data_IF_482581634812
#
_entry.id   IF_482581634812
#
_cell.length_a   1.000
_cell.length_b   1.000
_cell.length_c   1.000
_cell.angle_alpha   90.00
_cell.angle_beta   90.00
_cell.angle_gamma   90.00
#
_symmetry.space_group_name_H-M   'P 1'
#
loop_
_entity.id
_entity.type
_entity.pdbx_description
1 polymer ?
#
# COMPACT_ATOMS: atom_id res chain seq x y z
N UNK A 1 0.72 25.11 12.88
CA UNK A 1 0.23 23.98 12.56
C UNK A 1 0.91 23.00 11.15
N UNK A 2 1.08 21.35 11.66
CA UNK A 2 1.99 20.65 10.78
C UNK A 2 0.72 21.57 9.20
N UNK A 3 1.63 22.00 8.00
CA UNK A 3 0.29 22.00 6.90
C UNK A 3 0.40 20.50 6.43
N UNK A 4 -0.69 20.80 6.01
CA UNK A 4 -0.96 19.28 5.03
C UNK A 4 0.08 19.03 4.07
N UNK A 5 0.32 17.84 3.86
CA UNK A 5 1.17 18.11 1.98
C UNK A 5 0.23 17.99 1.24
N UNK A 6 0.52 18.23 0.10
CA UNK A 6 -0.49 18.30 -1.38
C UNK A 6 -1.52 17.03 -1.58
N UNK A 7 -0.71 15.73 -1.66
CA UNK A 7 -1.42 14.15 -2.03
C UNK A 7 -2.26 14.36 -0.49
N UNK A 8 -2.11 14.85 0.89
CA UNK A 8 -2.80 14.74 2.14
C UNK A 8 -3.65 15.57 1.59
N UNK A 9 -3.71 17.05 1.35
CA UNK A 9 -5.14 18.05 0.91
C UNK A 9 -5.80 17.11 -0.04
N UNK A 10 -4.97 16.87 -0.73
CA UNK A 10 -6.16 15.82 -2.02
C UNK A 10 -6.63 14.64 -2.24
N UNK A 11 -6.61 13.95 -1.26
CA UNK A 11 -7.09 12.70 -0.42
C UNK A 11 -7.96 12.95 0.21
N UNK A 12 -8.03 14.48 1.34
CA UNK A 12 -9.14 15.11 2.17
C UNK A 12 -10.20 15.94 1.11
N UNK A 13 -9.57 16.12 0.63
CA UNK A 13 -10.55 16.60 -0.71
C UNK A 13 -11.40 15.47 -0.99
N UNK A 14 -11.17 14.34 -1.92
CA UNK A 14 -11.80 13.28 -2.50
C UNK A 14 -12.50 12.14 -1.39
N UNK A 15 -12.05 12.35 0.12
CA UNK A 15 -13.05 11.69 1.19
C UNK A 15 -13.72 12.51 1.42
N UNK A 16 -13.93 14.19 1.48
CA UNK A 16 -14.99 14.82 1.57
C UNK A 16 -15.90 14.92 0.78
N UNK A 17 -15.68 15.11 -0.46
CA UNK A 17 -16.44 15.20 -2.05
C UNK A 17 -17.50 13.39 -1.61
N UNK A 18 -16.68 12.67 -1.25
CA UNK A 18 -17.93 11.22 -1.00
C UNK A 18 -18.19 11.09 0.37
N UNK A 19 -17.70 11.45 1.27
CA UNK A 19 -18.69 12.04 2.63
C UNK A 19 -19.81 13.03 2.21
N UNK A 20 -19.55 13.83 1.76
CA UNK A 20 -20.75 14.99 0.79
C UNK A 20 -21.81 14.20 0.10
N UNK A 21 -21.55 13.17 -0.33
CA UNK A 21 -22.21 12.73 -1.74
C UNK A 21 -22.13 13.36 -3.02
N UNK A 22 -21.08 14.15 -3.16
CA UNK A 22 -20.80 14.74 -4.45
C UNK A 22 -19.60 14.07 -5.45
N UNK A 23 -19.32 13.17 -4.96
CA UNK A 23 -18.30 12.01 -5.74
C UNK A 23 -18.90 10.72 -6.79
N UNK A 24 -20.61 10.90 -6.20
CA UNK A 24 -21.05 9.67 -7.43
C UNK A 24 -20.86 8.46 -6.66
N UNK A 25 -20.91 7.65 -7.77
CA UNK A 25 -20.44 6.44 -7.15
C UNK A 25 -19.01 6.11 -6.95
N UNK A 26 -17.77 6.86 -6.16
CA UNK A 26 -16.62 6.78 -6.12
C UNK A 26 -16.31 5.66 -4.79
N UNK A 27 -15.97 4.50 -4.87
CA UNK A 27 -15.85 3.66 -3.11
C UNK A 27 -14.45 3.30 -3.36
N UNK A 28 -13.58 3.46 -4.68
CA UNK A 28 -12.18 2.89 -4.68
C UNK A 28 -11.36 4.45 -4.73
N UNK A 29 -10.38 3.94 -3.81
CA UNK A 29 -9.05 5.32 -3.72
C UNK A 29 -7.87 4.60 -3.86
N UNK A 30 -7.17 4.42 -4.99
CA UNK A 30 -6.03 4.46 -5.18
C UNK A 30 -4.73 5.94 -4.39
N UNK A 31 -3.99 5.73 -3.80
CA UNK A 31 -2.99 6.29 -3.04
C UNK A 31 -1.79 6.09 -3.52
N UNK A 32 -1.30 6.40 -5.11
CA UNK A 32 0.09 6.22 -5.18
C UNK A 32 1.16 7.00 -4.95
N UNK A 33 1.93 6.96 -4.18
CA UNK A 33 2.81 7.59 -3.02
C UNK A 33 3.99 7.01 -3.12
N UNK A 34 4.75 8.07 -3.50
CA UNK A 34 6.52 7.59 -3.34
C UNK A 34 6.97 6.99 -1.92
N UNK A 35 7.70 5.96 -2.12
CA UNK A 35 8.44 6.18 -0.83
C UNK A 35 9.02 7.03 0.38
N UNK A 36 8.42 6.84 1.49
CA UNK A 36 8.79 8.37 2.22
C UNK A 36 7.78 9.42 2.49
N UNK A 37 6.82 9.26 1.16
CA UNK A 37 5.91 10.54 0.81
C UNK A 37 5.08 11.05 2.18
N UNK A 38 4.70 10.01 2.94
CA UNK A 38 3.84 10.06 4.50
C UNK A 38 2.67 9.79 3.75
N UNK A 39 2.44 8.66 3.19
CA UNK A 39 1.35 7.56 3.41
C UNK A 39 0.93 7.50 4.89
N UNK A 40 1.60 7.29 5.91
CA UNK A 40 1.00 6.37 7.17
C UNK A 40 -0.23 7.70 7.66
N UNK A 41 -0.03 9.09 7.09
CA UNK A 41 -1.57 10.12 7.84
C UNK A 41 -2.65 9.78 6.81
N UNK A 42 -2.65 9.24 5.60
CA UNK A 42 -3.77 8.85 4.78
C UNK A 42 -5.22 7.80 5.37
N UNK A 43 -4.89 7.21 5.97
CA UNK A 43 -5.52 6.34 6.45
C UNK A 43 -6.28 7.24 7.95
N UNK A 44 -5.82 8.03 8.77
CA UNK A 44 -6.59 8.86 9.79
C UNK A 44 -7.58 10.09 9.11
N UNK A 45 -6.99 10.54 8.02
CA UNK A 45 -7.95 11.53 7.15
C UNK A 45 -8.72 11.01 6.81
N UNK A 46 -8.54 9.68 6.50
CA UNK A 46 -9.57 9.00 5.38
C UNK A 46 -11.22 8.68 6.41
N UNK A 47 -10.35 8.29 7.55
CA UNK A 47 -11.19 7.67 8.85
C UNK A 47 -11.73 8.81 9.43
N UNK A 48 -11.69 9.66 10.15
CA UNK A 48 -11.98 10.83 10.52
C UNK A 48 -12.87 11.05 9.49
N UNK A 49 -12.85 11.65 8.21
CA UNK A 49 -14.42 12.34 7.45
C UNK A 49 -15.59 10.91 7.24
N UNK A 50 -14.46 10.00 7.31
CA UNK A 50 -15.75 9.06 6.27
C UNK A 50 -16.51 8.19 7.92
N UNK A 51 -15.94 7.99 8.51
CA UNK A 51 -16.88 7.50 10.12
C UNK A 51 -17.28 8.98 10.35
N UNK A 52 -17.15 10.51 10.58
CA UNK A 52 -18.01 11.42 11.06
C UNK A 52 -19.10 11.69 10.39
N UNK A 53 -18.79 11.62 8.84
CA UNK A 53 -20.53 11.29 8.04
C UNK A 53 -21.00 10.22 7.87
N UNK A 54 -21.16 9.05 8.75
CA UNK A 54 -21.68 8.19 9.06
C UNK A 54 -21.36 7.24 7.59
N UNK A 55 -20.72 7.35 6.68
CA UNK A 55 -20.46 6.35 5.46
C UNK A 55 -19.99 4.90 6.20
N UNK A 56 -18.61 5.27 7.14
CA UNK A 56 -18.30 3.97 7.27
C UNK A 56 -18.44 4.00 8.65
N UNK A 57 -18.38 2.70 9.49
CA UNK A 57 -18.97 2.98 11.31
C UNK A 57 -17.50 2.46 11.81
N UNK A 58 -16.30 1.79 10.96
CA UNK A 58 -15.20 1.06 11.66
C UNK A 58 -13.69 1.48 10.29
N UNK A 59 -13.06 1.52 10.58
CA UNK A 59 -11.86 1.06 10.02
C UNK A 59 -10.95 -0.27 10.28
N UNK A 60 -10.32 -0.59 9.31
CA UNK A 60 -10.00 -1.68 8.60
C UNK A 60 -8.44 -1.21 8.48
N UNK A 61 -7.28 -1.29 9.17
CA UNK A 61 -5.73 -0.72 8.27
C UNK A 61 -5.27 -2.38 8.32
N UNK A 62 -4.91 -2.49 6.98
CA UNK A 62 -4.14 -3.88 6.78
C UNK A 62 -2.61 -3.29 6.23
N UNK A 63 -1.42 -3.61 7.10
CA UNK A 63 0.04 -3.52 6.59
C UNK A 63 0.68 -4.69 6.45
N UNK A 64 1.61 -4.43 5.88
CA UNK A 64 2.76 -5.83 5.15
C UNK A 64 3.54 -6.37 6.13
N UNK A 65 3.62 -5.88 7.68
CA UNK A 65 4.58 -6.52 8.61
C UNK A 65 4.00 -6.24 9.92
N UNK A 66 4.16 -6.36 11.28
CA UNK A 66 3.60 -6.84 12.43
C UNK A 66 4.59 -5.99 13.34
N UNK A 67 5.54 -4.89 12.77
CA UNK A 67 6.05 -3.66 13.35
C UNK A 67 5.36 -2.81 12.92
N UNK A 68 4.74 -2.33 11.38
CA UNK A 68 4.04 -1.35 11.37
C UNK A 68 2.16 -1.66 11.95
N UNK A 69 2.15 -2.16 12.62
CA UNK A 69 0.80 -2.10 13.70
C UNK A 69 1.22 -1.58 14.42
N UNK A 70 1.67 -1.46 15.11
CA UNK A 70 2.18 -0.41 16.21
C UNK A 70 2.38 1.17 15.96
N UNK A 71 2.92 1.21 14.98
CA UNK A 71 3.21 2.44 14.13
C UNK A 71 1.94 3.36 13.39
N UNK A 72 1.10 2.17 13.18
CA UNK A 72 -0.30 2.47 12.46
C UNK A 72 -1.22 3.31 13.69
N UNK A 73 -0.92 2.33 15.17
CA UNK A 73 -2.05 2.78 16.49
C UNK A 73 -1.37 4.01 16.67
N UNK A 74 -0.02 4.41 16.58
CA UNK A 74 0.98 5.22 17.46
C UNK A 74 0.37 6.70 16.48
N UNK A 75 0.22 6.51 15.38
CA UNK A 75 -0.44 7.83 14.54
C UNK A 75 -1.52 7.98 14.71
N UNK A 76 -2.46 7.16 14.75
CA UNK A 76 -3.87 7.70 15.39
C UNK A 76 -3.79 8.24 16.92
N UNK A 77 -3.07 7.66 17.30
CA UNK A 77 -2.93 8.37 19.23
C UNK A 77 -1.88 9.62 19.14
N UNK A 78 -1.22 9.82 18.14
CA UNK A 78 -0.62 11.09 18.20
C UNK A 78 -1.31 12.71 18.10
N UNK A 79 -1.20 12.89 19.50
CA UNK A 79 -1.57 14.35 19.80
C UNK A 79 -1.61 15.55 18.72
N UNK A 80 -0.58 15.76 18.36
CA UNK A 80 -0.73 16.80 17.28
C UNK A 80 -1.74 16.67 16.17
N UNK A 81 -1.59 15.15 15.81
CA UNK A 81 -2.43 15.10 14.52
C UNK A 81 -3.78 14.79 15.14
N UNK A 82 -4.58 14.49 16.92
CA UNK A 82 -5.85 14.36 16.72
C UNK A 82 -6.10 16.15 17.21
N UNK A 83 -5.25 17.00 17.34
CA UNK A 83 -5.69 18.45 17.40
C UNK A 83 -5.27 18.92 15.83
N UNK A 84 -4.80 18.64 15.20
CA UNK A 84 -5.07 19.36 13.95
C UNK A 84 -6.34 18.85 13.25
N UNK A 85 -6.30 17.52 13.24
CA UNK A 85 -7.63 16.77 12.51
C UNK A 85 -8.80 17.01 12.87
N UNK A 86 -9.50 17.15 14.27
CA UNK A 86 -10.28 17.37 15.41
C UNK A 86 -10.47 15.92 15.69
N UNK A 87 -10.45 14.95 15.48
CA UNK A 87 -10.60 13.38 15.84
C UNK A 87 -10.17 12.98 17.25
N UNK A 88 -10.68 11.94 17.64
CA UNK A 88 -10.39 11.09 19.01
C UNK A 88 -10.14 9.65 18.58
N UNK A 89 -10.72 9.60 17.33
CA UNK A 89 -10.79 8.03 16.90
C UNK A 89 -9.05 6.90 17.19
N UNK A 90 -9.46 5.98 18.18
CA UNK A 90 -8.45 5.06 17.99
C UNK A 90 -8.65 3.81 17.26
N UNK A 91 -7.45 3.24 16.93
CA UNK A 91 -7.93 1.51 16.64
C UNK A 91 -6.37 0.55 17.39
N UNK A 92 -6.77 -0.33 17.18
CA UNK A 92 -5.46 -1.48 18.05
C UNK A 92 -5.60 -2.52 16.95
N UNK A 93 -3.58 -3.01 17.18
CA UNK A 93 -3.50 -4.21 16.69
C UNK A 93 -4.14 -5.24 16.83
N UNK A 94 -5.22 -6.50 16.23
CA UNK A 94 -5.51 -7.13 16.04
C UNK A 94 -4.68 -8.38 16.35
N UNK A 95 -4.99 -8.95 17.38
CA UNK A 95 -4.24 -10.64 17.90
C UNK A 95 -4.95 -11.74 17.68
N UNK A 96 -5.78 -11.50 16.52
CA UNK A 96 -6.87 -13.08 16.13
C UNK A 96 -7.46 -13.45 17.44
N UNK A 97 -7.86 -12.51 18.48
CA UNK A 97 -8.63 -13.19 19.31
C UNK A 97 -10.00 -13.39 19.18
N UNK A 98 -10.53 -14.47 19.09
CA UNK A 98 -12.00 -14.47 18.54
C UNK A 98 -12.81 -14.05 19.38
N UNK A 99 -13.79 -13.27 18.31
CA UNK A 99 -14.56 -12.24 19.13
C UNK A 99 -14.88 -10.10 17.69
N UNK A 100 -14.62 -9.64 18.93
CA UNK A 100 -14.60 -8.29 17.86
C UNK A 100 -13.08 -7.90 17.78
N UNK A 101 -12.89 -8.27 16.70
CA UNK A 101 -11.18 -7.34 16.33
C UNK A 101 -10.99 -5.91 16.61
N UNK A 102 -12.57 -4.88 17.10
CA UNK A 102 -11.52 -3.37 16.94
C UNK A 102 -11.87 -3.43 18.73
N UNK A 103 -12.24 -4.36 19.63
CA UNK A 103 -12.36 -4.68 20.98
C UNK A 103 -13.07 -3.10 21.00
N UNK A 104 -13.84 -2.63 21.10
CA UNK A 104 -15.05 -1.63 21.42
C UNK A 104 -14.55 -0.36 20.55
N UNK A 105 -13.01 -0.24 20.27
CA UNK A 105 -12.78 1.23 19.41
C UNK A 105 -13.27 1.28 17.71
N UNK A 106 -12.40 2.16 17.30
CA UNK A 106 -13.13 2.74 15.86
C UNK A 106 -12.71 1.97 14.97
N UNK A 107 -11.80 0.87 14.95
CA UNK A 107 -11.20 -0.14 14.11
C UNK A 107 -10.08 -1.00 15.23
N UNK A 108 -9.68 -1.34 14.09
CA UNK A 108 -8.36 -2.51 14.36
C UNK A 108 -6.98 -2.60 12.65
N UNK A 109 -5.65 -2.14 13.18
CA UNK A 109 -4.70 -3.00 12.26
C UNK A 109 -4.58 -4.46 12.66
N UNK A 110 -4.37 -4.93 11.41
CA UNK A 110 -3.82 -6.09 11.23
C UNK A 110 -2.76 -6.36 10.21
N UNK A 111 -2.25 -7.23 9.98
CA UNK A 111 -1.02 -7.72 8.68
C UNK A 111 -2.32 -8.64 7.58
N UNK A 112 -1.24 -8.81 6.35
CA UNK A 112 -1.76 -10.02 5.41
C UNK A 112 -1.98 -11.54 5.68
N UNK A 113 -1.04 -11.45 6.73
CA UNK A 113 -0.72 -13.23 7.29
C UNK A 113 -1.95 -13.41 8.71
N UNK A 114 -2.34 -12.03 8.90
CA UNK A 114 -3.33 -12.11 10.06
C UNK A 114 -4.61 -12.27 9.43
N UNK A 115 -4.84 -11.50 8.63
CA UNK A 115 -5.97 -11.97 8.00
C UNK A 115 -6.30 -13.23 7.12
N UNK A 116 -5.12 -14.05 7.09
CA UNK A 116 -4.96 -15.37 6.30
C UNK A 116 -5.04 -16.39 7.49
N UNK A 117 -4.53 -16.21 8.68
CA UNK A 117 -4.44 -16.72 9.57
C UNK A 117 -6.02 -16.68 10.16
N UNK A 118 -6.70 -15.98 10.23
CA UNK A 118 -8.46 -15.73 10.96
C UNK A 118 -9.26 -15.26 9.93
N UNK A 119 -9.31 -15.86 8.84
CA UNK A 119 -10.14 -15.16 7.51
C UNK A 119 -11.51 -15.01 8.11
N UNK A 120 -12.24 -15.89 8.90
CA UNK A 120 -13.60 -16.03 9.03
C UNK A 120 -13.57 -15.20 10.15
N UNK A 121 -13.13 -14.63 11.02
CA UNK A 121 -12.79 -13.32 11.95
C UNK A 121 -13.18 -12.24 11.36
N UNK A 122 -12.39 -11.65 10.31
CA UNK A 122 -12.25 -10.92 9.63
C UNK A 122 -13.58 -10.50 9.12
N UNK A 123 -13.76 -11.65 7.96
CA UNK A 123 -15.14 -11.91 7.18
C UNK A 123 -16.32 -11.41 7.92
N UNK A 124 -16.22 -11.98 9.22
CA UNK A 124 -17.50 -11.83 10.07
C UNK A 124 -17.77 -10.60 10.73
N UNK A 125 -16.30 -10.01 10.42
CA UNK A 125 -16.49 -8.65 11.06
C UNK A 125 -16.99 -7.48 10.12
N UNK A 126 -16.76 -7.70 8.58
CA UNK A 126 -17.40 -7.17 7.61
C UNK A 126 -18.65 -6.60 7.20
N UNK A 127 -18.82 -8.22 7.49
CA UNK A 127 -20.57 -8.60 7.06
C UNK A 127 -21.54 -7.56 8.29
N UNK A 128 -21.00 -7.63 9.59
CA UNK A 128 -21.50 -6.76 10.87
C UNK A 128 -21.81 -4.99 10.71
N UNK A 129 -20.39 -4.52 10.33
CA UNK A 129 -20.52 -3.30 10.19
C UNK A 129 -19.85 -2.50 8.68
N UNK A 130 -20.18 -0.99 8.35
CA UNK A 130 -19.33 -0.43 7.16
C UNK A 130 -17.92 -0.50 7.46
N UNK A 131 -17.37 -0.71 6.83
CA UNK A 131 -15.65 -0.66 7.15
C UNK A 131 -15.04 0.01 5.63
N UNK A 132 -14.51 1.30 5.83
CA UNK A 132 -13.12 1.68 5.55
C UNK A 132 -11.97 0.14 5.47
N UNK A 133 -11.88 0.18 4.94
CA UNK A 133 -10.77 -0.55 4.16
C UNK A 133 -9.52 0.06 3.64
N UNK A 134 -8.52 -0.12 4.37
CA UNK A 134 -7.17 0.81 4.40
C UNK A 134 -6.52 -1.09 3.90
N UNK A 135 -5.75 -0.51 2.35
CA UNK A 135 -4.73 -1.64 2.10
C UNK A 135 -2.91 -1.16 1.99
N UNK A 136 -2.24 -1.58 2.87
CA UNK A 136 -1.41 -0.81 2.88
C UNK A 136 0.05 -1.61 1.69
N UNK A 137 0.77 -1.04 0.59
CA UNK A 137 1.71 -2.04 -0.12
C UNK A 137 0.90 -2.68 -1.16
N UNK A 138 -0.53 -2.47 -1.29
CA UNK A 138 -1.57 -3.51 -2.31
C UNK A 138 -0.68 -4.21 -3.29
N UNK A 139 0.23 -3.86 -3.43
CA UNK A 139 1.06 -4.07 -4.86
C UNK A 139 1.88 -6.05 -4.16
N UNK A 140 1.70 -5.75 -2.94
CA UNK A 140 2.47 -7.39 -2.76
C UNK A 140 1.08 -8.30 -2.76
N UNK A 141 -0.40 -7.87 -2.91
CA UNK A 141 -1.32 -8.65 -3.83
C UNK A 141 -1.64 -8.88 -4.92
N UNK A 142 -1.33 -10.77 -5.34
CA UNK A 142 -1.07 -11.31 -6.83
C UNK A 142 -2.80 -10.66 -6.51
N UNK A 143 -3.33 -10.75 -8.27
CA UNK A 143 -4.45 -11.25 -8.62
C UNK A 143 -4.75 -12.65 -8.88
N UNK A 144 -6.10 -12.68 -8.06
CA UNK A 144 -6.30 -14.09 -7.99
C UNK A 144 -6.61 -15.40 -9.18
N UNK A 145 -7.27 -14.55 -10.07
CA UNK A 145 -7.67 -15.16 -11.79
C UNK A 145 -6.43 -15.55 -12.48
N UNK A 146 -5.81 -15.41 -12.24
CA UNK A 146 -4.24 -15.44 -13.70
C UNK A 146 -3.48 -16.94 -13.65
N UNK A 147 -4.50 -17.87 -13.30
CA UNK A 147 -3.73 -19.06 -14.09
C UNK A 147 -3.67 -19.45 -15.62
N UNK A 148 -3.70 -18.36 -16.29
CA UNK A 148 -4.07 -18.50 -18.00
C UNK A 148 -3.29 -17.55 -18.61
N UNK A 149 -2.50 -16.69 -18.28
CA UNK A 149 -1.94 -15.54 -18.81
C UNK A 149 -0.50 -15.88 -19.37
N UNK A 150 0.08 -16.75 -18.54
CA UNK A 150 1.15 -17.06 -18.49
C UNK A 150 2.21 -18.35 -18.54
N UNK A 151 1.45 -19.14 -18.81
CA UNK A 151 1.49 -20.69 -18.70
C UNK A 151 1.95 -21.30 -17.99
N UNK A 152 0.78 -21.74 -17.07
CA UNK A 152 0.98 -23.50 -16.12
C UNK A 152 2.01 -23.31 -15.01
N UNK A 153 1.63 -22.05 -14.33
CA UNK A 153 2.55 -22.16 -12.99
C UNK A 153 1.57 -22.81 -11.93
N UNK A 154 1.91 -23.52 -11.11
CA UNK A 154 0.75 -23.72 -10.36
C UNK A 154 0.45 -22.82 -9.31
N UNK A 155 -0.45 -22.14 -9.06
CA UNK A 155 -0.63 -20.98 -7.57
C UNK A 155 -0.52 -21.52 -6.46
N UNK A 156 -0.97 -22.78 -6.08
CA UNK A 156 -0.54 -23.28 -4.79
C UNK A 156 0.71 -23.03 -4.22
N UNK A 157 1.32 -22.57 -4.95
CA UNK A 157 2.78 -22.58 -4.00
C UNK A 157 3.14 -20.97 -3.42
N UNK A 158 2.32 -20.05 -4.56
CA UNK A 158 2.36 -18.81 -4.02
C UNK A 158 2.12 -17.93 -2.44
N UNK A 159 2.93 -18.02 -1.96
CA UNK A 159 2.57 -17.36 -0.48
C UNK A 159 1.81 -16.04 -0.43
N UNK A 160 1.98 -15.52 -1.49
CA UNK A 160 1.71 -13.89 -1.56
C UNK A 160 -0.05 -14.34 -2.33
N UNK A 161 -0.16 -15.16 -3.00
CA UNK A 161 -1.72 -15.50 -3.51
C UNK A 161 -2.15 -16.04 -2.18
N UNK A 162 -1.70 -16.59 -1.48
CA UNK A 162 -2.48 -17.34 0.25
C UNK A 162 -2.97 -16.29 0.90
N UNK A 163 -2.88 -14.64 0.75
CA UNK A 163 -3.04 -13.56 1.25
C UNK A 163 -4.30 -12.74 0.56
N UNK A 164 -4.28 -12.87 -0.62
CA UNK A 164 -5.37 -12.17 -1.61
C UNK A 164 -6.34 -13.35 -1.07
N UNK A 165 -6.71 -13.87 -1.52
CA UNK A 165 -7.86 -14.80 -1.41
C UNK A 165 -8.76 -14.80 -0.53
N UNK A 166 -8.13 -14.27 1.39
CA UNK A 166 -8.83 -14.30 2.74
C UNK A 166 -9.32 -12.44 2.16
N UNK A 167 -8.44 -11.55 1.37
CA UNK A 167 -8.56 -10.37 1.62
C UNK A 167 -9.52 -9.51 0.03
N UNK A 168 -9.72 -10.55 -0.54
CA UNK A 168 -10.80 -9.99 -1.91
C UNK A 168 -12.29 -10.12 -0.62
N UNK A 169 -12.89 -11.07 -0.43
CA UNK A 169 -13.93 -10.81 0.18
C UNK A 169 -14.15 -9.96 0.96
N UNK A 170 -13.07 -9.45 1.92
CA UNK A 170 -13.36 -7.60 2.69
C UNK A 170 -12.96 -7.03 1.56
N UNK A 171 -12.45 -6.76 0.52
CA UNK A 171 -12.66 -5.75 -1.18
C UNK A 171 -14.06 -5.74 -0.98
N UNK A 172 -14.56 -6.57 -1.50
CA UNK A 172 -15.82 -6.70 -1.54
C UNK A 172 -16.87 -6.17 -0.81
N UNK A 173 -16.68 -6.21 0.30
CA UNK A 173 -18.01 -6.00 1.39
C UNK A 173 -17.61 -4.56 2.37
N UNK A 174 -16.02 -3.72 1.71
CA UNK A 174 -15.78 -2.60 2.05
C UNK A 174 -16.69 -1.28 1.73
N UNK A 175 -17.21 -0.52 2.62
CA UNK A 175 -17.96 0.61 2.23
C UNK A 175 -17.28 1.74 1.45
N UNK A 176 -16.04 1.42 1.59
CA UNK A 176 -14.86 2.76 0.92
C UNK A 176 -13.41 1.52 1.17
N UNK A 177 -13.28 1.79 -0.17
CA UNK A 177 -11.33 1.20 -0.11
C UNK A 177 -10.22 2.47 -0.48
N UNK A 178 -9.26 2.07 0.76
CA UNK A 178 -8.06 2.91 0.40
C UNK A 178 -6.98 2.31 0.38
N UNK A 179 -6.09 1.92 -1.12
CA UNK A 179 -5.08 1.44 -1.62
C UNK A 179 -4.45 2.35 -1.67
N UNK A 180 -2.67 2.12 -0.82
CA UNK A 180 -1.83 2.45 -0.75
C UNK A 180 -1.06 1.40 -1.19
N UNK A 181 -0.07 2.49 -1.99
CA UNK A 181 1.37 1.76 -3.05
C UNK A 181 2.38 2.86 -3.58
N UNK A 182 3.64 2.32 -3.27
CA UNK A 182 4.95 3.34 -4.13
C UNK A 182 5.17 2.85 -5.21
N UNK A 183 4.62 1.93 -5.44
CA UNK A 183 4.54 1.17 -7.12
C UNK A 183 3.09 0.94 -7.31
N UNK A 184 3.03 0.41 -8.66
CA UNK A 184 1.84 0.15 -9.36
C UNK A 184 2.64 -1.12 -10.30
N UNK A 185 3.33 -1.43 -10.18
CA UNK A 185 3.83 -2.85 -10.83
C UNK A 185 4.26 -3.67 -9.68
N UNK A 186 4.48 -4.86 -10.27
CA UNK A 186 4.84 -6.01 -9.73
C UNK A 186 6.09 -6.60 -10.21
N UNK A 187 7.07 -7.14 -9.30
CA UNK A 187 8.35 -7.62 -9.92
C UNK A 187 7.94 -8.97 -10.79
N UNK A 188 7.13 -9.71 -10.45
CA UNK A 188 6.78 -11.28 -11.46
C UNK A 188 5.63 -10.76 -12.88
N UNK A 189 5.18 -9.60 -12.48
CA UNK A 189 4.64 -8.94 -13.94
C UNK A 189 2.98 -9.01 -13.68
N UNK A 190 2.25 -9.81 -12.55
CA UNK A 190 1.29 -10.10 -12.41
C UNK A 190 0.44 -9.28 -11.92
N UNK A 191 -1.07 -8.98 -12.36
CA UNK A 191 -1.50 -8.30 -11.87
C UNK A 191 -2.05 -7.73 -10.27
N UNK A 192 -2.03 -6.52 -10.01
CA UNK A 192 -2.63 -6.57 -8.48
C UNK A 192 -3.61 -6.70 -8.13
N UNK A 193 -3.89 -7.24 -7.12
CA UNK A 193 -5.37 -7.42 -6.49
C UNK A 193 -6.31 -5.99 -6.76
N UNK A 194 -7.69 -6.62 -6.94
CA UNK A 194 -8.72 -4.99 -7.24
C UNK A 194 -8.21 -3.88 -7.71
N UNK A 195 -6.86 -3.51 -8.74
CA UNK A 195 -6.21 -3.12 -9.25
C UNK A 195 -7.35 -2.70 -10.61
N UNK A 196 -8.32 -1.68 -11.49
CA UNK A 196 -8.53 -2.10 -12.67
C UNK A 196 -7.31 -1.93 -13.48
N UNK A 197 -7.87 -2.85 -15.00
CA UNK A 197 -6.35 -2.81 -15.56
C UNK A 197 -7.17 -2.72 -17.21
N UNK A 198 -6.58 -1.58 -18.15
CA UNK A 198 -6.61 -1.71 -19.54
C UNK A 198 -5.61 -2.23 -20.22
N UNK A 199 -6.05 -2.82 -21.41
CA UNK A 199 -5.26 -3.15 -22.64
C UNK A 199 -4.20 -1.59 -22.81
N UNK A 200 -3.05 -1.86 -22.36
CA UNK A 200 -2.13 -0.76 -23.09
C UNK A 200 -1.75 -0.83 -24.47
N UNK A 201 -0.60 0.02 -24.97
CA UNK A 201 0.05 0.09 -26.04
C UNK A 201 0.59 -1.48 -25.99
N UNK A 202 0.68 -1.76 -27.57
CA UNK A 202 1.51 -3.49 -27.67
C UNK A 202 1.06 -4.49 -26.95
N UNK A 203 -0.15 -4.49 -26.97
CA UNK A 203 -0.90 -5.30 -25.42
C UNK A 203 -0.61 -5.80 -24.26
N UNK A 204 0.26 -5.18 -23.98
CA UNK A 204 0.93 -4.80 -21.78
C UNK A 204 -0.71 -4.01 -21.38
N UNK A 205 -0.79 -4.84 -20.01
CA UNK A 205 -2.10 -4.37 -18.96
C UNK A 205 -1.47 -3.39 -18.47
N UNK A 206 -2.09 -2.38 -18.58
CA UNK A 206 -1.69 -1.02 -17.58
C UNK A 206 -3.02 -0.96 -16.73
N UNK A 207 -2.75 -0.54 -15.54
CA UNK A 207 -3.48 0.19 -14.63
C UNK A 207 -4.49 1.44 -14.47
N UNK A 208 -5.86 0.96 -15.16
CA UNK A 208 -6.79 1.84 -15.39
C UNK A 208 -7.00 3.15 -14.77
N UNK A 209 -6.11 3.75 -14.42
CA UNK A 209 -6.15 5.30 -13.77
C UNK A 209 -7.49 6.08 -13.69
N UNK A 210 -8.22 5.34 -14.94
CA UNK A 210 -9.19 6.41 -15.55
C UNK A 210 -10.58 5.76 -15.14
N UNK A 211 -10.69 4.58 -14.70
CA UNK A 211 -11.79 3.82 -14.25
C UNK A 211 -13.03 4.10 -13.62
N UNK A 212 -13.94 4.24 -14.31
CA UNK A 212 -15.04 4.57 -13.25
C UNK A 212 -15.33 4.09 -11.78
N UNK A 213 -15.77 5.32 -10.93
CA UNK A 213 -15.98 4.70 -9.35
C UNK A 213 -14.35 4.58 -8.64
N UNK A 214 -13.44 5.06 -9.62
CA UNK A 214 -11.99 5.26 -8.95
C UNK A 214 -11.60 6.53 -9.03
N UNK A 215 -11.17 6.97 -7.81
CA UNK A 215 -10.45 8.28 -7.39
C UNK A 215 -8.98 7.88 -7.00
N UNK A 216 -7.83 8.57 -8.01
CA UNK A 216 -6.36 8.79 -8.04
C UNK A 216 -5.81 9.49 -7.10
N UNK A 217 -4.60 9.87 -6.41
CA UNK A 217 -4.31 10.28 -5.53
C UNK A 217 -3.07 10.27 -5.61
N UNK A 218 -2.09 11.30 -6.21
CA UNK A 218 -0.64 10.98 -6.87
C UNK A 218 0.28 11.41 -6.14
N UNK A 219 1.51 11.09 -5.83
CA UNK A 219 2.48 11.79 -5.57
C UNK A 219 3.91 11.33 -5.74
N UNK A 220 4.36 12.04 -7.03
CA UNK A 220 5.47 11.18 -7.60
C UNK A 220 6.53 11.87 -6.30
N UNK A 221 8.00 11.32 -6.88
CA UNK A 221 9.22 11.03 -6.62
C UNK A 221 9.42 12.62 -6.68
N UNK A 222 9.10 12.86 -7.92
CA UNK A 222 9.91 14.67 -8.51
C UNK A 222 9.24 15.42 -7.53
N UNK A 223 7.22 15.72 -7.27
CA UNK A 223 6.67 16.05 -6.68
C UNK A 223 7.18 16.22 -5.50
N UNK A 224 7.37 15.20 -4.72
CA UNK A 224 7.58 14.86 -3.51
C UNK A 224 9.48 15.91 -2.60
N UNK A 225 10.16 15.75 -4.31
CA UNK A 225 11.86 16.41 -3.94
C UNK A 225 11.00 17.35 -4.04
N UNK A 226 10.22 17.96 -4.54
CA UNK A 226 10.12 19.93 -5.15
C UNK A 226 9.09 20.18 -3.70
N UNK A 227 8.20 19.14 -3.12
CA UNK A 227 8.18 20.06 -1.78
C UNK A 227 9.10 19.69 -0.45
N UNK A 228 9.97 19.11 -1.06
CA UNK A 228 10.91 18.58 0.21
C UNK A 228 10.59 17.68 0.92
N UNK A 229 9.54 16.86 1.00
CA UNK A 229 9.14 15.73 1.39
C UNK A 229 9.96 14.33 1.82
N UNK A 230 10.99 14.21 0.91
CA UNK A 230 11.70 13.41 0.55
C UNK A 230 13.47 13.69 0.20
N UNK A 231 14.17 13.03 1.29
CA UNK A 231 15.61 13.30 0.70
C UNK A 231 16.47 12.67 -1.02
N UNK A 232 16.65 13.79 -1.73
CA UNK A 232 17.04 13.29 -3.15
C UNK A 232 17.99 12.05 -2.78
N UNK A 233 18.18 11.30 -2.98
CA UNK A 233 19.25 10.04 -3.17
C UNK A 233 20.10 10.18 -4.75
N UNK A 234 21.18 10.12 -4.65
CA UNK A 234 21.92 9.91 -5.90
C UNK A 234 22.71 8.03 -5.82
N UNK A 235 23.00 7.58 -6.75
CA UNK A 235 23.08 6.17 -6.48
C UNK A 235 24.56 6.44 -7.75
N UNK A 236 25.80 6.32 -7.24
CA UNK A 236 26.95 6.40 -7.73
C UNK A 236 27.62 4.64 -8.01
N UNK A 237 27.49 4.30 -9.55
CA UNK A 237 27.91 2.95 -9.74
C UNK A 237 29.86 3.23 -9.15
N UNK A 238 29.59 2.32 -8.46
CA UNK A 238 31.54 1.71 -7.96
C UNK A 238 31.77 0.62 -8.46
N UNK A 239 33.09 0.28 -8.96
CA UNK A 239 33.44 -0.70 -9.38
C UNK A 239 34.11 -1.37 -8.06
N UNK A 240 33.73 -2.51 -7.95
CA UNK A 240 34.28 -3.44 -6.94
C UNK A 240 34.50 -4.85 -7.17
N UNK A 241 35.00 -5.83 -6.14
CA UNK A 241 34.87 -7.57 -6.22
C UNK A 241 33.99 -7.47 -4.49
N UNK A 242 33.16 -8.34 -4.43
CA UNK A 242 32.28 -8.74 -3.72
C UNK A 242 32.27 -9.96 -3.12
N UNK A 243 33.17 -10.41 -1.65
CA UNK A 243 32.96 -12.04 -1.76
C UNK A 243 31.89 -12.29 -0.31
N UNK A 244 30.97 -12.97 0.21
CA UNK A 244 30.45 -12.83 1.46
C UNK A 244 31.04 -14.04 2.00
N UNK A 245 31.44 -14.12 3.69
CA UNK A 245 31.51 -15.09 4.34
C UNK A 245 30.65 -16.18 4.57
N UNK A 246 30.98 -17.23 4.49
CA UNK A 246 30.20 -17.96 4.85
C UNK A 246 30.50 -18.75 6.07
N UNK A 247 29.54 -18.93 7.03
CA UNK A 247 29.59 -19.96 8.65
C UNK A 247 30.62 -21.44 7.68
N UNK A 248 32.05 -21.25 8.49
CA UNK A 248 32.87 -22.61 8.21
C UNK A 248 32.22 -23.67 7.31
N UNK A 249 33.35 -24.06 6.59
CA UNK A 249 33.58 -25.14 5.79
C UNK A 249 33.24 -25.55 4.78
N UNK A 250 33.15 -24.94 2.85
CA UNK A 250 33.80 -25.09 2.05
C UNK A 250 33.87 -24.09 1.24
N UNK A 251 35.19 -24.71 0.46
CA UNK A 251 35.44 -24.51 -0.73
C UNK A 251 35.63 -23.20 -1.21
N UNK A 252 36.52 -23.15 -2.56
CA UNK A 252 37.30 -22.09 -3.19
C UNK A 252 35.91 -21.60 -4.10
N UNK A 253 35.55 -20.33 -4.44
CA UNK A 253 34.29 -19.84 -5.14
C UNK A 253 34.71 -19.15 -6.29
N UNK A 254 33.08 -18.87 -7.32
CA UNK A 254 33.57 -18.27 -8.22
C UNK A 254 33.42 -16.57 -8.00
N UNK A 255 33.96 -16.04 -7.99
CA UNK A 255 34.19 -14.48 -7.88
C UNK A 255 33.32 -14.13 -8.71
N UNK A 256 31.92 -13.41 -8.25
CA UNK A 256 31.62 -12.21 -8.73
C UNK A 256 32.08 -11.33 -9.03
N UNK A 257 32.64 -11.00 -10.33
CA UNK A 257 33.47 -9.33 -11.01
C UNK A 257 35.29 -10.15 -11.03
N UNK A 258 35.16 -8.69 -11.39
CA UNK A 258 34.75 -7.47 -11.49
C UNK A 258 34.15 -6.95 -13.18
N UNK A 259 32.65 -6.55 -12.81
CA UNK A 259 32.44 -6.05 -13.93
C UNK A 259 32.68 -4.99 -14.27
N UNK A 260 33.73 -4.36 -15.25
CA UNK A 260 33.99 -3.13 -15.76
C UNK A 260 32.76 -2.43 -16.06
N UNK A 261 32.57 -1.20 -15.49
CA UNK A 261 31.58 -0.19 -16.32
C UNK A 261 32.87 1.00 -16.86
N UNK A 262 33.36 0.74 -18.06
CA UNK A 262 33.93 1.86 -18.59
C UNK A 262 33.06 2.91 -19.17
N UNK A 263 33.22 4.12 -18.34
CA UNK A 263 33.24 5.82 -18.96
C UNK A 263 34.40 5.86 -18.78
N UNK A 264 35.35 7.03 -19.15
CA UNK A 264 36.03 8.00 -18.95
C UNK A 264 35.81 9.21 -17.96
N UNK A 265 34.69 9.54 -17.47
CA UNK A 265 34.11 10.81 -16.58
C UNK A 265 32.63 10.50 -16.47
N UNK A 266 32.62 11.10 -15.63
CA UNK A 266 30.54 11.35 -15.18
C UNK A 266 30.28 11.83 -16.61
N UNK A 267 29.89 11.59 -17.27
CA UNK A 267 29.37 12.01 -18.38
C UNK A 267 27.34 11.37 -17.93
N UNK A 268 26.40 12.45 -18.05
CA UNK A 268 25.59 12.43 -17.75
C UNK A 268 24.29 11.00 -17.57
N UNK A 269 25.19 10.13 -17.51
CA UNK A 269 24.45 8.28 -17.74
C UNK A 269 24.36 7.73 -16.45
N UNK A 270 24.54 8.74 -14.90
CA UNK A 270 23.87 7.85 -14.39
C UNK A 270 22.20 8.12 -14.82
N UNK A 271 22.03 6.80 -14.96
CA UNK A 271 20.80 6.20 -15.66
C UNK A 271 19.47 6.44 -13.66
N UNK A 272 18.79 7.61 -13.70
CA UNK A 272 17.75 7.96 -12.67
C UNK A 272 17.81 6.26 -12.68
N UNK A 273 17.92 6.12 -11.57
CA UNK A 273 17.01 4.77 -11.62
C UNK A 273 15.26 5.05 -11.88
N UNK A 274 14.86 4.27 -13.02
CA UNK A 274 13.55 4.64 -13.11
C UNK A 274 13.08 3.77 -12.48
N UNK A 275 12.50 4.71 -11.25
CA UNK A 275 11.31 4.39 -10.52
C UNK A 275 10.28 5.34 -11.01
N UNK A 276 10.01 4.67 -12.63
CA UNK A 276 8.56 5.67 -13.17
C UNK A 276 7.63 5.09 -12.84
#
# INVERSE_FOLDING_TARGET
MRSLRSHQSELLAVVRAIAAGEAGEVRDILAAVTPGGGKSLLPVLAAQALIAAGICERICWVVPRDSLRLQAEEVFADPAWRQALGHDLSVRAADNTPGDPCRGLAGYVTTYQGIAAAPDLHLAAFRRHRYLLVVDEVHHLPGLNEADAAGGRDNTQDAAAAWSAPIEPLLALSAVRLLLSGTLERADGRRILWLPYRRGTGGRQEVDLAAPGWAVVGYSRARALAERAVLPVSFGALDGEAAWPEPEGGGERPRLGPHRLQAPAPQESTRPALFT
#
